data_IF_572104240159
#
_entry.id   IF_572104240159
#
_cell.length_a   1.000
_cell.length_b   1.000
_cell.length_c   1.000
_cell.angle_alpha   90.00
_cell.angle_beta   90.00
_cell.angle_gamma   90.00
#
_symmetry.space_group_name_H-M   'P 1'
#
loop_
_entity.id
_entity.type
_entity.pdbx_description
1 polymer ?
#
# COMPACT_ATOMS: atom_id res chain seq x y z
N UNK A 1 0.75 0.83 -82.81
CA UNK A 1 2.00 1.90 -82.59
C UNK A 1 2.47 0.92 -81.28
N UNK A 2 3.77 0.36 -81.47
CA UNK A 2 4.62 -0.30 -80.58
C UNK A 2 4.32 -0.91 -79.21
N UNK A 3 4.08 -2.16 -78.78
CA UNK A 3 5.01 -3.20 -78.85
C UNK A 3 6.67 -2.64 -77.66
N UNK A 4 6.64 -3.81 -76.91
CA UNK A 4 7.55 -4.30 -76.68
C UNK A 4 7.36 -4.95 -74.90
N UNK A 5 7.51 -5.72 -74.92
CA UNK A 5 8.32 -7.11 -74.36
C UNK A 5 9.23 -7.32 -73.36
N UNK A 6 9.49 -8.59 -72.61
CA UNK A 6 10.40 -8.37 -71.71
C UNK A 6 10.17 -9.52 -70.80
N UNK A 7 10.11 -10.59 -70.94
CA UNK A 7 10.28 -12.29 -70.46
C UNK A 7 11.14 -12.01 -69.83
N UNK A 8 11.81 -13.16 -69.01
CA UNK A 8 12.48 -13.80 -68.23
C UNK A 8 14.06 -14.28 -68.45
N UNK A 9 14.37 -14.34 -67.30
CA UNK A 9 15.57 -15.62 -67.17
C UNK A 9 15.65 -15.99 -65.95
N UNK A 10 15.70 -17.15 -65.99
CA UNK A 10 16.56 -18.04 -64.61
C UNK A 10 17.76 -17.70 -64.60
N UNK A 11 18.56 -17.49 -63.40
CA UNK A 11 19.90 -18.09 -63.51
C UNK A 11 20.15 -18.21 -61.68
N UNK A 12 20.09 -20.16 -61.38
CA UNK A 12 21.28 -20.41 -60.51
C UNK A 12 22.60 -19.80 -60.49
N UNK A 13 23.05 -20.35 -59.19
CA UNK A 13 24.60 -20.48 -58.50
C UNK A 13 24.62 -19.08 -57.77
N UNK A 14 25.39 -19.16 -56.57
CA UNK A 14 26.35 -19.90 -55.78
C UNK A 14 26.30 -19.51 -54.69
N UNK A 15 26.28 -20.66 -53.20
CA UNK A 15 26.48 -20.58 -52.17
C UNK A 15 28.08 -19.93 -51.88
N UNK A 16 28.13 -18.74 -51.43
CA UNK A 16 29.82 -18.77 -50.98
C UNK A 16 29.74 -18.57 -48.98
N UNK A 17 29.78 -19.87 -48.35
CA UNK A 17 29.90 -20.30 -46.98
C UNK A 17 31.29 -19.40 -46.92
N UNK A 18 31.33 -17.83 -45.85
CA UNK A 18 31.99 -17.27 -45.27
C UNK A 18 32.02 -17.32 -43.96
N UNK A 19 32.90 -18.59 -43.31
CA UNK A 19 33.48 -18.63 -41.70
C UNK A 19 34.10 -17.68 -41.81
N UNK A 20 33.10 -16.26 -40.88
CA UNK A 20 33.63 -15.46 -40.14
C UNK A 20 33.34 -16.02 -38.58
N UNK A 21 34.45 -16.46 -37.83
CA UNK A 21 35.03 -16.75 -36.43
C UNK A 21 34.60 -15.36 -35.98
N UNK A 22 33.09 -14.89 -35.57
CA UNK A 22 33.21 -13.70 -34.75
C UNK A 22 32.76 -14.03 -33.40
N UNK A 23 34.05 -13.88 -32.52
CA UNK A 23 33.95 -13.67 -31.42
C UNK A 23 33.13 -12.67 -30.61
N UNK A 24 31.85 -13.08 -30.82
CA UNK A 24 30.85 -11.60 -30.26
C UNK A 24 31.18 -11.33 -28.26
N UNK A 25 32.24 -10.59 -28.57
CA UNK A 25 32.73 -9.79 -26.86
C UNK A 25 31.15 -9.26 -26.93
N UNK A 26 30.30 -10.27 -26.03
CA UNK A 26 28.67 -9.74 -25.14
C UNK A 26 29.80 -8.84 -24.01
N UNK A 27 29.51 -7.56 -24.29
CA UNK A 27 29.91 -6.49 -23.89
C UNK A 27 28.33 -6.57 -22.72
N UNK A 28 28.30 -7.08 -21.65
CA UNK A 28 27.32 -7.12 -20.92
C UNK A 28 26.98 -5.65 -20.60
N UNK A 29 25.71 -5.72 -21.27
CA UNK A 29 25.07 -4.17 -21.15
C UNK A 29 24.28 -4.61 -19.38
N UNK A 30 24.94 -3.57 -18.39
CA UNK A 30 24.71 -3.43 -17.18
C UNK A 30 23.46 -2.64 -17.49
N UNK A 31 22.47 -2.85 -18.02
CA UNK A 31 21.78 -1.21 -18.16
C UNK A 31 20.89 -1.56 -17.23
N UNK A 32 20.73 -1.03 -15.83
CA UNK A 32 20.05 -1.07 -14.77
C UNK A 32 19.25 -0.40 -14.78
N UNK A 33 18.51 0.03 -15.72
CA UNK A 33 17.27 0.96 -16.03
C UNK A 33 16.86 1.11 -14.84
N UNK A 34 16.88 1.96 -13.67
CA UNK A 34 15.51 2.25 -12.49
C UNK A 34 14.79 1.82 -13.14
N UNK A 35 13.82 0.91 -12.14
CA UNK A 35 12.67 1.25 -12.16
C UNK A 35 12.13 2.20 -11.17
N UNK A 36 11.25 2.93 -12.43
CA UNK A 36 10.41 4.27 -11.48
C UNK A 36 9.54 3.60 -10.49
N UNK A 37 9.80 3.11 -9.52
CA UNK A 37 8.56 3.38 -8.50
C UNK A 37 7.48 4.08 -8.16
N UNK A 38 6.79 4.59 -9.32
CA UNK A 38 6.18 5.53 -8.94
C UNK A 38 5.02 5.33 -7.95
N UNK A 39 5.25 5.86 -6.98
CA UNK A 39 4.86 5.84 -5.50
C UNK A 39 5.45 6.70 -4.16
N UNK A 40 4.81 6.19 -3.08
CA UNK A 40 5.72 6.90 -1.75
C UNK A 40 6.18 6.03 -1.04
N UNK A 41 7.78 6.06 -1.51
CA UNK A 41 8.44 4.94 -0.71
C UNK A 41 8.53 5.84 0.82
N UNK A 42 8.68 4.97 1.76
CA UNK A 42 9.46 4.90 2.96
C UNK A 42 10.45 4.29 2.97
N UNK A 43 11.83 5.10 3.18
CA UNK A 43 12.79 4.72 3.59
C UNK A 43 13.44 4.75 4.73
N UNK A 44 13.16 3.99 5.51
CA UNK A 44 13.99 3.25 6.71
C UNK A 44 15.72 3.28 7.00
N UNK A 45 16.08 3.69 6.86
CA UNK A 45 18.00 3.51 6.95
C UNK A 45 18.08 3.35 8.53
N UNK A 46 18.39 2.58 8.72
CA UNK A 46 18.95 1.52 10.25
C UNK A 46 20.28 2.25 9.87
N UNK A 47 20.73 3.56 10.74
CA UNK A 47 22.13 4.00 10.65
C UNK A 47 22.66 3.68 11.99
N UNK A 48 23.96 2.30 11.84
CA UNK A 48 24.22 1.24 12.62
C UNK A 48 25.79 1.34 12.17
N UNK A 49 26.66 2.52 12.37
CA UNK A 49 28.28 2.74 12.26
C UNK A 49 28.81 1.93 13.76
N UNK A 50 28.60 0.18 13.40
CA UNK A 50 29.85 -0.67 14.00
C UNK A 50 30.93 -0.30 13.76
N UNK A 51 31.71 0.94 13.57
CA UNK A 51 33.15 1.32 13.98
C UNK A 51 33.77 1.69 14.75
N UNK A 52 34.27 1.24 15.82
CA UNK A 52 34.73 2.09 17.42
C UNK A 52 34.66 3.78 17.21
N UNK A 53 34.55 3.62 18.53
CA UNK A 53 35.42 4.64 19.64
C UNK A 53 34.83 6.00 19.56
N UNK A 54 33.49 6.82 19.16
CA UNK A 54 33.03 7.61 19.20
C UNK A 54 32.10 8.58 19.99
N UNK A 55 32.49 9.05 21.19
CA UNK A 55 31.12 9.80 21.94
C UNK A 55 30.45 11.11 20.53
N UNK A 56 29.53 10.66 20.18
CA UNK A 56 28.36 11.48 19.51
C UNK A 56 27.18 10.94 20.24
N UNK A 57 26.55 11.92 21.04
CA UNK A 57 24.65 12.05 21.44
C UNK A 57 24.21 11.96 20.56
N UNK A 58 24.05 10.60 19.45
CA UNK A 58 23.02 10.20 18.49
C UNK A 58 21.57 10.48 19.94
N UNK A 59 20.87 11.17 19.51
CA UNK A 59 19.45 10.73 20.26
C UNK A 59 19.32 9.24 20.06
N UNK A 60 19.08 8.68 21.32
CA UNK A 60 19.05 6.91 21.57
C UNK A 60 18.27 6.57 20.65
N UNK A 61 17.90 6.49 19.74
CA UNK A 61 16.73 5.85 18.70
C UNK A 61 17.58 4.72 18.24
N UNK A 62 17.95 3.73 19.08
CA UNK A 62 18.42 2.38 18.12
C UNK A 62 17.18 1.74 17.61
N UNK A 63 17.12 1.41 16.58
CA UNK A 63 16.30 0.41 16.40
C UNK A 63 16.09 -0.70 16.88
N UNK A 64 17.11 -1.17 17.24
CA UNK A 64 16.88 -2.55 18.29
C UNK A 64 16.36 -1.91 19.73
N UNK A 65 15.59 -1.18 20.20
CA UNK A 65 15.19 -1.12 21.11
C UNK A 65 13.78 -1.83 21.17
N UNK A 66 13.91 -2.62 22.28
CA UNK A 66 12.69 -3.23 21.95
C UNK A 66 11.13 -2.72 22.25
N UNK A 67 10.24 -2.86 21.05
CA UNK A 67 9.51 -2.03 20.77
C UNK A 67 9.24 -0.75 20.06
N UNK A 68 10.26 -0.89 18.93
CA UNK A 68 10.64 -0.01 18.00
C UNK A 68 9.91 -0.33 16.53
N UNK A 69 9.25 -1.54 16.73
CA UNK A 69 8.64 -2.11 15.66
C UNK A 69 7.37 -2.36 15.71
N UNK A 70 6.46 -1.58 15.57
CA UNK A 70 4.90 -1.22 15.22
C UNK A 70 4.40 -1.40 13.94
N UNK A 71 3.88 -2.15 13.49
CA UNK A 71 2.89 -2.33 12.34
C UNK A 71 2.03 -3.25 12.38
N UNK A 72 0.98 -3.06 11.75
CA UNK A 72 -0.72 -3.54 11.47
C UNK A 72 -1.24 -3.22 10.35
N UNK A 73 -1.74 -4.38 9.49
CA UNK A 73 -2.59 -4.42 8.22
C UNK A 73 -3.40 -5.46 8.50
N UNK A 74 -5.18 -4.90 8.11
CA UNK A 74 -6.04 -5.30 8.21
C UNK A 74 -6.80 -5.58 7.14
N UNK A 75 -7.70 -6.39 6.32
CA UNK A 75 -8.60 -6.70 5.78
C UNK A 75 -10.06 -7.35 6.05
N UNK A 76 -10.89 -6.81 5.14
CA UNK A 76 -12.50 -7.30 5.18
C UNK A 76 -12.15 -8.03 3.57
N UNK A 77 -12.39 -9.76 4.47
CA UNK A 77 -12.44 -11.11 3.50
C UNK A 77 -13.85 -10.98 3.11
N UNK A 78 -15.06 -10.67 3.71
CA UNK A 78 -16.50 -11.01 3.04
C UNK A 78 -17.39 -9.85 3.04
N UNK A 79 -18.26 -10.29 2.14
CA UNK A 79 -19.07 -9.43 2.01
C UNK A 79 -20.47 -9.22 3.01
N UNK A 80 -20.03 -9.95 3.99
CA UNK A 80 -21.12 -10.16 5.53
C UNK A 80 -21.67 -8.97 5.98
N UNK A 81 -23.18 -8.50 6.07
CA UNK A 81 -23.29 -6.84 6.47
C UNK A 81 -23.12 -6.92 7.38
N UNK A 82 -23.02 -5.93 8.31
CA UNK A 82 -22.81 -5.16 9.52
C UNK A 82 -23.80 -5.87 10.34
N UNK A 83 -23.19 -5.95 11.06
CA UNK A 83 -23.51 -6.68 12.68
C UNK A 83 -24.55 -5.56 13.67
N UNK A 84 -25.40 -5.88 14.26
CA UNK A 84 -26.05 -4.92 15.13
C UNK A 84 -25.18 -3.64 15.97
N UNK A 85 -23.91 -4.04 16.31
CA UNK A 85 -23.09 -3.93 16.97
C UNK A 85 -22.42 -2.67 16.08
N UNK A 86 -22.18 -3.11 14.52
CA UNK A 86 -21.63 -1.74 14.06
C UNK A 86 -22.47 -1.15 13.16
N UNK A 87 -23.55 -1.46 13.47
CA UNK A 87 -25.05 -0.47 13.00
C UNK A 87 -24.92 0.51 14.62
N UNK A 88 -24.73 0.31 15.62
CA UNK A 88 -24.86 1.19 16.34
C UNK A 88 -23.62 2.14 17.05
N UNK A 89 -22.05 1.23 16.62
CA UNK A 89 -21.17 2.59 16.93
C UNK A 89 -20.73 3.13 15.57
N UNK A 90 -20.91 2.33 14.59
CA UNK A 90 -20.99 2.97 13.60
C UNK A 90 -19.12 2.62 12.89
N UNK A 91 -18.46 1.94 13.63
CA UNK A 91 -17.46 1.24 13.26
C UNK A 91 -17.05 0.07 12.43
N UNK A 92 -16.33 0.50 11.12
CA UNK A 92 -15.66 -0.55 9.94
C UNK A 92 -14.65 -1.29 10.95
N UNK A 93 -15.38 -2.39 10.47
CA UNK A 93 -15.10 -3.75 10.86
C UNK A 93 -14.30 -5.05 10.31
N UNK A 94 -13.18 -5.03 10.57
CA UNK A 94 -12.12 -5.65 9.70
C UNK A 94 -12.04 -7.67 10.06
N UNK A 95 -11.96 -8.46 9.28
CA UNK A 95 -12.44 -9.98 9.87
C UNK A 95 -10.86 -10.71 9.52
N UNK A 96 -9.91 -10.03 9.30
CA UNK A 96 -8.54 -10.50 8.90
C UNK A 96 -7.73 -9.66 9.40
N UNK A 97 -6.12 -10.25 10.15
CA UNK A 97 -5.24 -9.42 10.04
C UNK A 97 -4.24 -9.94 9.51
N UNK A 98 -3.64 -9.33 8.53
CA UNK A 98 -2.25 -9.25 7.70
C UNK A 98 -0.96 -9.60 8.63
N UNK A 99 -0.64 -8.46 9.13
CA UNK A 99 0.16 -7.69 10.04
C UNK A 99 -0.33 -7.45 11.43
N UNK A 100 0.33 -7.63 12.60
CA UNK A 100 0.39 -7.38 13.89
C UNK A 100 1.44 -7.19 14.72
N UNK A 101 2.61 -6.49 14.24
CA UNK A 101 4.08 -6.87 14.66
C UNK A 101 3.37 -5.60 16.42
N UNK A 102 3.60 -6.35 17.08
CA UNK A 102 3.54 -5.71 18.87
C UNK A 102 2.18 -6.15 19.57
N UNK A 103 1.43 -6.76 18.23
CA UNK A 103 -0.07 -7.30 18.76
C UNK A 103 -0.99 -5.94 19.38
N UNK A 104 -0.72 -4.61 18.23
CA UNK A 104 -1.17 -3.50 19.36
C UNK A 104 -2.44 -3.03 18.07
N UNK A 105 -2.66 -4.04 17.28
CA UNK A 105 -4.28 -3.86 16.65
C UNK A 105 -5.20 -5.20 17.18
N UNK A 106 -6.31 -4.50 18.07
CA UNK A 106 -7.66 -5.83 18.47
C UNK A 106 -7.84 -5.76 17.03
N UNK A 107 -8.69 -6.74 16.76
CA UNK A 107 -9.68 -7.02 15.46
C UNK A 107 -10.69 -7.08 16.06
N UNK A 108 -11.28 -7.73 17.32
CA UNK A 108 -12.61 -7.72 17.51
C UNK A 108 -12.83 -6.36 17.58
N UNK A 109 -12.33 -5.18 18.06
CA UNK A 109 -12.66 -3.62 18.14
C UNK A 109 -12.71 -3.15 17.17
N UNK A 110 -11.19 -3.60 15.75
CA UNK A 110 -10.77 -3.26 15.04
C UNK A 110 -10.27 -1.71 15.19
N UNK A 111 -9.47 -1.75 16.05
CA UNK A 111 -8.82 -0.52 16.67
C UNK A 111 -7.46 -0.73 16.92
N UNK A 112 -6.63 0.33 16.37
CA UNK A 112 -5.25 0.29 16.67
C UNK A 112 -4.91 1.45 17.82
N UNK A 113 -4.07 0.64 18.79
CA UNK A 113 -3.93 1.55 20.04
C UNK A 113 -2.07 1.56 19.98
N UNK A 114 -1.90 3.03 19.97
CA UNK A 114 -0.15 3.46 20.03
C UNK A 114 0.52 2.71 21.46
N UNK A 115 1.14 2.00 20.96
CA UNK A 115 1.88 1.17 22.44
C UNK A 115 3.08 2.71 22.69
N UNK A 116 3.80 3.46 22.12
CA UNK A 116 4.17 4.52 22.74
C UNK A 116 4.64 6.30 21.71
N UNK A 117 4.95 6.99 22.22
CA UNK A 117 4.74 8.34 21.36
C UNK A 117 5.17 8.01 20.36
N UNK A 118 4.87 8.66 19.38
CA UNK A 118 6.33 8.37 18.02
C UNK A 118 4.84 9.40 16.57
N UNK A 119 5.42 9.23 15.47
CA UNK A 119 5.05 9.55 14.37
C UNK A 119 4.82 8.14 13.82
N UNK A 120 3.33 8.21 13.10
CA UNK A 120 2.72 6.96 12.66
C UNK A 120 2.14 7.46 11.74
N UNK A 121 2.61 6.69 10.03
CA UNK A 121 1.72 6.44 8.96
C UNK A 121 0.76 5.40 8.95
N UNK A 122 -0.59 6.32 8.44
CA UNK A 122 -1.85 5.25 8.94
C UNK A 122 -2.72 5.73 7.26
N UNK A 123 -3.27 4.59 6.64
CA UNK A 123 -3.97 4.09 5.59
C UNK A 123 -5.12 3.64 5.59
N UNK A 124 -5.91 4.02 4.60
CA UNK A 124 -7.49 3.05 4.80
C UNK A 124 -7.65 3.27 3.15
N UNK A 125 -8.57 2.18 2.86
CA UNK A 125 -9.32 2.33 1.55
C UNK A 125 -10.38 1.49 2.15
N UNK A 126 -11.45 1.79 2.05
CA UNK A 126 -13.01 0.97 2.17
C UNK A 126 -14.09 0.85 1.16
N UNK A 127 -13.86 -0.03 -0.13
CA UNK A 127 -14.28 -0.38 -1.12
C UNK A 127 -15.55 -1.07 -0.21
N UNK A 128 -16.69 -0.15 -1.18
CA UNK A 128 -17.86 -0.58 -1.00
C UNK A 128 -18.39 -1.19 -2.60
N UNK A 129 -19.06 -2.12 -2.62
CA UNK A 129 -20.01 -2.84 -3.88
C UNK A 129 -21.64 -2.36 -3.97
N UNK A 130 -21.70 -2.11 -5.02
CA UNK A 130 -23.60 -2.02 -5.48
C UNK A 130 -24.07 -0.85 -4.54
N UNK A 131 -23.65 0.60 -4.35
CA UNK A 131 -24.42 1.47 -3.76
C UNK A 131 -24.50 2.73 -4.68
N UNK A 132 -26.01 3.20 -4.25
CA UNK A 132 -26.61 4.03 -4.69
C UNK A 132 -26.41 5.41 -4.31
N UNK A 133 -25.49 5.05 -2.61
CA UNK A 133 -25.63 5.95 -1.50
C UNK A 133 -24.21 6.89 -1.16
N UNK A 134 -23.90 7.88 -1.78
CA UNK A 134 -22.35 8.07 -0.67
C UNK A 134 -22.25 7.76 0.33
N UNK A 135 -21.15 7.14 0.83
CA UNK A 135 -20.65 7.29 2.05
C UNK A 135 -19.65 8.40 2.49
N UNK A 136 -19.27 8.46 3.67
CA UNK A 136 -18.29 8.99 4.63
C UNK A 136 -17.32 8.43 5.55
N UNK A 137 -16.33 7.96 5.64
CA UNK A 137 -15.40 7.41 6.19
C UNK A 137 -14.63 8.37 6.93
N UNK A 138 -14.45 8.21 7.92
CA UNK A 138 -13.38 8.64 9.05
C UNK A 138 -12.66 8.15 9.50
N UNK A 139 -10.79 8.38 9.53
CA UNK A 139 -10.33 7.94 10.46
C UNK A 139 -10.42 8.85 11.95
N UNK A 140 -10.53 7.81 12.90
CA UNK A 140 -10.66 8.65 13.94
C UNK A 140 -9.57 8.66 14.83
N UNK A 141 -8.80 10.08 15.94
CA UNK A 141 -8.32 9.38 16.64
C UNK A 141 -8.89 9.87 18.06
N UNK A 142 -8.95 8.69 18.91
CA UNK A 142 -9.69 8.68 20.20
C UNK A 142 -10.91 9.03 19.45
N UNK A 143 -11.96 10.07 20.11
CA UNK A 143 -13.37 10.14 19.93
C UNK A 143 -13.33 11.37 18.47
N UNK A 144 -12.45 11.88 17.88
CA UNK A 144 -11.95 12.96 16.48
C UNK A 144 -12.09 12.77 15.19
N UNK A 145 -12.64 12.95 14.98
CA UNK A 145 -12.39 12.62 13.10
C UNK A 145 -11.22 13.73 12.95
N UNK A 146 -9.83 12.90 12.29
CA UNK A 146 -9.02 13.29 11.92
C UNK A 146 -8.48 13.90 10.00
N UNK A 147 -9.50 12.71 9.38
CA UNK A 147 -9.48 12.90 8.16
C UNK A 147 -10.02 11.78 7.62
N UNK A 148 -10.86 12.47 6.24
CA UNK A 148 -12.56 11.93 6.17
C UNK A 148 -11.96 11.61 4.70
N UNK A 149 -12.68 10.63 3.91
CA UNK A 149 -12.90 9.96 2.32
C UNK A 149 -14.43 9.76 2.16
N UNK A 150 -14.79 9.77 0.70
CA UNK A 150 -15.74 9.97 0.39
C UNK A 150 -16.01 8.82 -0.97
N UNK A 151 -16.84 8.09 -0.91
CA UNK A 151 -17.31 7.32 -2.02
C UNK A 151 -18.58 7.61 -2.45
N UNK A 152 -18.94 7.46 -3.40
CA UNK A 152 -20.73 7.86 -4.01
C UNK A 152 -20.65 8.03 -5.81
N UNK A 153 -20.93 7.02 -6.21
CA UNK A 153 -21.89 7.36 -7.80
C UNK A 153 -23.35 6.91 -7.72
N UNK A 154 -24.32 7.77 -8.71
CA UNK A 154 -25.65 7.49 -8.93
C UNK A 154 -25.41 6.03 -9.75
N UNK A 155 -24.54 5.57 -10.06
CA UNK A 155 -24.58 3.94 -10.47
C UNK A 155 -24.41 2.98 -9.96
N UNK A 156 -24.42 2.12 -9.97
CA UNK A 156 -24.01 0.80 -9.22
C UNK A 156 -22.55 0.12 -9.78
N UNK A 157 -21.90 1.11 -9.32
CA UNK A 157 -20.30 1.16 -9.65
C UNK A 157 -19.51 0.39 -7.65
N UNK A 158 -18.45 -0.10 -7.87
CA UNK A 158 -17.72 -0.20 -6.98
C UNK A 158 -16.79 1.06 -6.88
N UNK A 159 -16.72 1.41 -5.79
CA UNK A 159 -15.91 2.30 -5.25
C UNK A 159 -15.02 2.28 -4.16
N UNK A 160 -13.91 3.34 -3.96
CA UNK A 160 -13.30 3.13 -2.65
C UNK A 160 -12.98 4.70 -1.89
N UNK A 161 -13.52 4.20 -0.77
CA UNK A 161 -13.16 5.76 0.37
C UNK A 161 -11.52 5.36 0.59
N UNK A 162 -10.77 6.25 0.00
CA UNK A 162 -9.62 5.82 0.31
C UNK A 162 -8.71 7.31 0.59
N UNK A 163 -8.06 7.36 1.82
CA UNK A 163 -7.11 8.70 2.37
C UNK A 163 -6.00 7.98 3.53
N UNK A 164 -4.71 8.54 3.63
CA UNK A 164 -4.06 8.27 4.23
C UNK A 164 -3.29 9.64 5.14
N UNK A 165 -2.87 9.45 6.54
CA UNK A 165 -1.98 10.71 7.06
C UNK A 165 -0.48 10.18 8.07
N UNK A 166 -0.09 10.88 8.23
CA UNK A 166 0.90 10.70 9.49
C UNK A 166 0.67 11.72 10.35
N UNK A 167 0.55 10.90 11.61
CA UNK A 167 0.18 11.31 13.09
C UNK A 167 1.38 11.52 13.90
N UNK A 168 1.10 12.43 15.10
CA UNK A 168 1.86 12.06 16.02
C UNK A 168 0.77 11.81 17.23
N UNK A 169 1.35 10.53 17.76
CA UNK A 169 -0.19 9.97 18.63
C UNK A 169 1.04 9.42 20.13
N UNK A 170 0.27 9.87 21.17
CA UNK A 170 0.81 9.36 22.43
C UNK A 170 0.44 7.92 22.65
N UNK A 171 1.71 7.28 23.94
CA UNK A 171 1.03 6.54 24.15
C UNK A 171 -0.83 6.41 24.15
N UNK A 172 -0.94 4.82 24.25
CA UNK A 172 -2.53 4.48 24.59
C UNK A 172 -3.46 5.36 23.59
N UNK A 173 -3.00 6.38 22.75
CA UNK A 173 -4.21 6.82 21.84
C UNK A 173 -4.37 6.12 20.70
N UNK A 174 -5.69 5.73 20.25
CA UNK A 174 -6.76 4.98 19.71
C UNK A 174 -7.47 5.46 18.00
N UNK A 175 -6.35 4.69 17.25
CA UNK A 175 -7.12 4.65 15.77
C UNK A 175 -8.01 3.82 15.28
N UNK A 176 -9.27 4.29 14.38
CA UNK A 176 -10.06 3.36 14.06
C UNK A 176 -10.95 4.11 12.91
N UNK A 177 -11.45 3.32 12.30
CA UNK A 177 -12.17 3.58 11.40
C UNK A 177 -13.52 4.16 11.90
N UNK A 178 -14.37 5.16 11.21
CA UNK A 178 -15.97 5.47 11.41
C UNK A 178 -16.78 5.50 10.09
N UNK A 179 -17.68 4.93 10.16
CA UNK A 179 -18.65 5.22 9.14
C UNK A 179 -19.40 6.53 9.38
N UNK A 180 -19.25 8.11 8.83
CA UNK A 180 -19.98 9.30 9.80
C UNK A 180 -21.09 9.20 9.04
N UNK A 181 -21.52 8.69 7.10
CA UNK A 181 -22.59 8.89 6.24
C UNK A 181 -22.22 7.03 5.59
N UNK A 182 -23.95 7.32 5.80
CA UNK A 182 -24.15 6.19 4.36
C UNK A 182 -24.43 4.71 5.32
N UNK A 183 -24.20 3.83 4.39
CA UNK A 183 -24.09 2.20 5.42
C UNK A 183 -23.39 1.54 4.52
N UNK A 184 -23.17 0.30 4.91
CA UNK A 184 -22.32 -0.40 4.31
C UNK A 184 -22.73 -1.63 4.57
N UNK A 185 -24.24 -1.46 3.52
CA UNK A 185 -24.44 -2.85 3.41
C UNK A 185 -24.66 -3.32 1.39
N UNK A 186 -24.89 -4.34 1.26
CA UNK A 186 -24.07 -5.24 0.63
C UNK A 186 -22.42 -5.30 0.42
N UNK A 187 -22.24 -5.31 2.01
CA UNK A 187 -21.17 -5.84 2.77
C UNK A 187 -19.50 -4.90 1.74
N UNK A 188 -18.50 -4.85 2.51
CA UNK A 188 -17.37 -3.71 2.15
C UNK A 188 -15.82 -4.88 2.29
N UNK A 189 -16.10 -6.06 1.45
CA UNK A 189 -14.85 -6.98 1.17
C UNK A 189 -14.46 -6.25 0.35
N UNK A 190 -12.73 -6.66 0.26
CA UNK A 190 -11.42 -6.22 -0.56
C UNK A 190 -11.15 -4.27 0.61
N UNK A 191 -11.62 -3.98 1.70
CA UNK A 191 -11.35 -3.26 2.40
C UNK A 191 -10.26 -3.26 2.86
N UNK A 192 -9.54 -2.26 3.32
CA UNK A 192 -7.98 -2.28 4.13
C UNK A 192 -7.93 -1.07 4.70
N UNK A 193 -7.54 -1.25 6.00
CA UNK A 193 -6.57 -0.30 7.06
C UNK A 193 -5.66 -0.72 7.56
N UNK A 194 -4.35 -0.12 7.58
CA UNK A 194 -3.06 -0.39 7.85
C UNK A 194 -2.32 0.64 8.11
N UNK A 195 -1.34 0.83 8.96
CA UNK A 195 -0.14 1.16 9.45
C UNK A 195 1.01 1.13 10.42
N UNK A 196 1.86 1.85 10.72
CA UNK A 196 2.92 1.75 11.09
C UNK A 196 3.80 2.72 12.03
N UNK A 197 4.65 2.46 12.63
CA UNK A 197 5.48 3.15 13.51
C UNK A 197 6.89 4.00 12.59
N UNK A 198 6.78 5.24 11.89
CA UNK A 198 7.47 5.84 11.85
C UNK A 198 8.78 5.62 11.58
N UNK A 199 8.74 6.10 13.38
CA UNK A 199 9.83 6.92 14.35
C UNK A 199 9.66 6.80 15.96
N UNK A 200 9.55 6.32 16.87
CA UNK A 200 9.51 6.64 17.99
C UNK A 200 9.74 8.29 18.67
N UNK A 201 9.36 8.86 19.05
CA UNK A 201 9.84 10.17 19.78
C UNK A 201 9.99 10.28 21.56
#
# INVERSE_FOLDING_TARGET
>A
MSIARGSGSLAMLASTLLLGFGVAFALGQNDTEPVVLEGKCLVVCDSNPSAEGGVTSSFGISVRAAGAKVAFSAVRGTNHEPSEMSNKSMTIYFDQVLVNIGNHFDLKASVFQAPRRGIYSVSFHVVKVYNRQTIQVNLMHNEYPIISAFAGDQDVTREAASNGVLLHLEREDRLYLKLERGNLMGGWKYSTFSGFLVFPL
#
